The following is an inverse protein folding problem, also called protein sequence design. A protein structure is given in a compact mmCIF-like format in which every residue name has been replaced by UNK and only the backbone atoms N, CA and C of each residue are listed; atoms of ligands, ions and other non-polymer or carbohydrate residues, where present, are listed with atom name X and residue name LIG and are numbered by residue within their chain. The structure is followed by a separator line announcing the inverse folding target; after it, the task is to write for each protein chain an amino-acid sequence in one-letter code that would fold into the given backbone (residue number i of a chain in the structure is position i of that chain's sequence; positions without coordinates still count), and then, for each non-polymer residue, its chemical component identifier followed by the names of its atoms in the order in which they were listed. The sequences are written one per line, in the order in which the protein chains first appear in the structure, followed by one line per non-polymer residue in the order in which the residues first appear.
data_IF_196823905811
#
_entry.id   IF_196823905811
#
_cell.length_a   1.000
_cell.length_b   1.000
_cell.length_c   1.000
_cell.angle_alpha   90.00
_cell.angle_beta   90.00
_cell.angle_gamma   90.00
#
_symmetry.space_group_name_H-M   'P 1'
#
loop_
_entity.id
_entity.type
_entity.pdbx_description
1 polymer ?
#
# COMPACT_ATOMS: atom_id res chain seq x y z
N UNK A 1 7.92 3.33 4.06
CA UNK A 1 7.64 4.40 3.01
C UNK A 1 6.13 4.96 3.20
N UNK A 2 5.92 6.17 3.13
CA UNK A 2 4.78 6.80 3.41
C UNK A 2 4.06 6.55 2.25
N UNK A 3 2.78 6.48 2.00
CA UNK A 3 1.30 6.20 1.09
C UNK A 3 0.44 7.19 1.75
N UNK A 4 -0.37 7.31 0.43
CA UNK A 4 -1.77 8.24 0.39
C UNK A 4 -2.93 7.18 -0.36
N UNK A 5 -3.75 6.47 0.36
CA UNK A 5 -4.92 6.08 -0.62
C UNK A 5 -6.21 7.06 -0.55
N UNK A 6 -6.68 7.29 -1.55
CA UNK A 6 -8.30 7.27 -1.43
C UNK A 6 -9.18 7.19 -0.73
N UNK A 7 -9.69 5.88 -0.53
CA UNK A 7 -10.59 5.26 0.09
C UNK A 7 -10.15 4.44 1.20
N UNK A 8 -8.44 4.45 1.42
CA UNK A 8 -8.15 4.03 3.10
C UNK A 8 -7.20 4.93 3.63
N UNK A 9 -7.02 6.30 3.19
CA UNK A 9 -5.94 7.38 4.19
C UNK A 9 -4.68 7.38 3.90
N UNK A 10 -4.02 8.04 4.71
CA UNK A 10 -2.07 7.78 4.84
C UNK A 10 -1.74 6.18 5.98
N UNK A 11 -0.72 6.01 5.09
CA UNK A 11 -0.67 4.35 5.78
C UNK A 11 1.01 4.86 5.57
N UNK A 12 1.69 3.30 5.84
CA UNK A 12 2.90 2.76 5.76
C UNK A 12 3.43 1.79 5.36
N UNK A 13 4.28 1.81 4.27
CA UNK A 13 4.56 0.30 3.64
C UNK A 13 5.22 -0.30 4.32
N UNK A 14 4.79 -1.66 4.97
CA UNK A 14 5.82 -2.80 5.81
C UNK A 14 6.65 -3.67 5.01
N UNK A 15 6.10 -4.09 3.67
CA UNK A 15 6.54 -4.87 2.92
C UNK A 15 6.53 -5.11 1.35
N UNK A 16 7.20 -4.94 0.84
CA UNK A 16 7.35 -5.72 -0.92
C UNK A 16 7.63 -7.19 -0.97
N UNK A 17 6.76 -7.64 -1.80
CA UNK A 17 6.83 -8.95 -2.21
C UNK A 17 6.70 -9.16 -3.36
N UNK A 18 7.59 -10.13 -4.14
CA UNK A 18 8.00 -9.84 -5.84
C UNK A 18 8.37 -8.77 -6.23
N UNK A 19 7.81 -8.53 -8.08
CA UNK A 19 8.55 -7.41 -8.68
C UNK A 19 8.10 -7.50 -9.57
N UNK A 20 7.40 -6.43 -10.44
CA UNK A 20 6.60 -5.96 -11.56
C UNK A 20 5.53 -6.00 -11.15
N UNK A 21 4.50 -6.19 -12.08
CA UNK A 21 3.32 -5.69 -12.45
C UNK A 21 1.93 -6.68 -10.67
N UNK A 22 2.79 -7.45 -10.40
CA UNK A 22 2.13 -8.85 -9.23
C UNK A 22 2.67 -8.24 -8.38
N UNK A 23 3.48 -7.38 -7.94
CA UNK A 23 4.18 -7.67 -7.09
C UNK A 23 3.20 -7.14 -5.82
N UNK A 24 3.46 -7.63 -4.35
CA UNK A 24 2.13 -7.28 -3.38
C UNK A 24 2.67 -5.92 -2.28
N UNK A 25 2.10 -5.22 -2.02
CA UNK A 25 2.34 -4.17 -0.86
C UNK A 25 1.77 -4.92 0.57
N UNK A 26 2.22 -4.60 1.83
CA UNK A 26 1.86 -4.83 2.87
C UNK A 26 1.56 -3.45 3.26
N UNK A 27 0.59 -2.74 3.43
CA UNK A 27 0.39 -1.36 4.13
C UNK A 27 -0.18 -1.43 5.09
N UNK A 28 0.60 -0.79 6.18
CA UNK A 28 -0.36 -0.78 7.61
C UNK A 28 -1.42 1.06 7.55
N UNK A 29 -2.74 1.11 7.43
CA UNK A 29 -3.12 2.33 7.17
C UNK A 29 -3.53 2.82 8.61
N UNK A 30 -3.87 4.12 8.74
CA UNK A 30 -3.90 4.62 10.03
C UNK A 30 -5.45 4.66 10.56
N UNK A 31 -6.28 4.44 9.62
CA UNK A 31 -8.01 3.79 9.78
C UNK A 31 -8.07 2.98 9.60
N UNK A 32 -7.85 1.64 8.63
CA UNK A 32 -8.26 0.21 8.75
C UNK A 32 -7.30 -0.68 9.02
N UNK A 33 -6.05 -0.18 9.74
CA UNK A 33 -4.68 -1.06 10.20
C UNK A 33 -4.63 -1.98 8.45
N UNK A 34 -3.95 -3.17 8.72
CA UNK A 34 -3.13 -3.56 7.91
C UNK A 34 -3.91 -4.33 7.09
N UNK A 35 -3.49 -3.86 5.78
CA UNK A 35 -4.40 -4.89 4.29
C UNK A 35 -2.98 -5.17 3.28
N UNK A 36 -3.12 -5.97 2.16
CA UNK A 36 -2.07 -6.37 1.66
C UNK A 36 -2.81 -6.07 -0.14
N UNK A 37 -2.24 -5.49 -0.64
CA UNK A 37 -2.63 -4.96 -1.92
C UNK A 37 -1.47 -5.56 -3.24
N UNK A 38 -2.21 -5.45 -4.64
CA UNK A 38 -1.37 -5.34 -5.88
C UNK A 38 -1.28 -4.10 -6.21
N UNK A 39 0.01 -4.11 -6.06
CA UNK A 39 1.25 -2.77 -6.55
C UNK A 39 0.37 -1.60 -7.51
N UNK A 40 -0.09 -2.54 -8.80
CA UNK A 40 -0.58 -2.05 -10.01
C UNK A 40 -2.18 -1.75 -9.83
N UNK A 41 -2.84 -1.94 -8.88
CA UNK A 41 -4.20 -1.63 -8.05
C UNK A 41 -4.44 -0.93 -7.45
N UNK A 42 -3.05 -0.73 -6.82
CA UNK A 42 -3.40 0.19 -5.50
C UNK A 42 -3.42 1.52 -5.14
N UNK A 43 -3.52 2.19 -6.64
CA UNK A 43 -3.56 3.37 -6.61
C UNK A 43 -3.16 4.42 -5.19
N UNK A 44 -1.46 3.77 -4.99
CA UNK A 44 -0.92 4.32 -4.17
C UNK A 44 -0.17 5.82 -4.43
N UNK A 45 -0.30 7.20 -3.85
CA UNK A 45 0.28 8.42 -3.92
C UNK A 45 1.21 7.80 -2.75
N UNK A 46 3.20 8.44 -3.15
CA UNK A 46 4.06 8.30 -2.68
C UNK A 46 3.61 10.06 -1.57
N UNK A 47 3.67 9.71 -0.14
CA UNK A 47 3.39 10.90 0.61
C UNK A 47 4.56 11.34 1.08
#
# INVERSE_FOLDING_TARGET
MKVKHPSLGSGVVLALEGSGQDARLTVYFDSVGRRKLIARYANLEVG
#
